data_IF_590753827537
#
_entry.id   IF_590753827537
#
_cell.length_a   1.000
_cell.length_b   1.000
_cell.length_c   1.000
_cell.angle_alpha   90.00
_cell.angle_beta   90.00
_cell.angle_gamma   90.00
#
_symmetry.space_group_name_H-M   'P 1'
#
loop_
_entity.id
_entity.type
_entity.pdbx_description
1 polymer ?
#
# COMPACT_ATOMS: atom_id res chain seq x y z
N UNK A 1 13.79 15.96 6.61
CA UNK A 1 13.91 15.28 7.65
C UNK A 1 13.05 14.33 8.58
N UNK A 2 13.47 13.57 9.23
CA UNK A 2 12.82 12.43 10.31
C UNK A 2 11.96 13.61 11.41
N UNK A 3 12.32 14.50 11.38
CA UNK A 3 11.48 15.82 11.79
C UNK A 3 10.13 15.40 11.79
N UNK A 4 10.13 15.26 10.18
CA UNK A 4 8.21 15.62 9.84
C UNK A 4 7.65 14.45 10.36
N UNK A 5 8.06 13.13 9.82
CA UNK A 5 7.30 12.31 10.31
C UNK A 5 6.68 12.14 11.84
N UNK A 6 7.80 12.48 12.45
CA UNK A 6 7.54 12.59 14.18
C UNK A 6 6.64 13.58 14.67
N UNK A 7 6.03 13.91 13.77
CA UNK A 7 5.40 15.02 14.42
C UNK A 7 4.40 15.42 14.15
N UNK A 8 3.84 13.84 13.08
CA UNK A 8 2.19 13.71 12.40
C UNK A 8 2.06 12.96 13.43
N UNK A 9 0.91 13.42 14.19
CA UNK A 9 0.01 12.47 15.52
C UNK A 9 -0.86 11.39 14.46
N UNK A 10 -0.78 10.39 15.02
CA UNK A 10 -1.65 9.18 13.92
C UNK A 10 -2.95 10.09 14.10
N UNK A 11 -3.94 10.24 14.80
CA UNK A 11 -5.09 10.47 14.32
C UNK A 11 -5.17 12.08 13.80
N UNK A 12 -4.08 12.45 13.68
CA UNK A 12 -4.22 13.78 12.32
C UNK A 12 -3.58 13.52 11.05
N UNK A 13 -2.98 12.53 11.14
CA UNK A 13 -2.40 11.63 9.64
C UNK A 13 -3.42 11.20 9.18
N UNK A 14 -2.74 10.72 7.65
CA UNK A 14 -3.23 9.93 6.70
C UNK A 14 -2.12 9.15 6.42
N UNK A 15 -1.96 7.88 6.67
CA UNK A 15 -0.74 7.01 6.83
C UNK A 15 -1.38 5.94 5.66
N UNK A 16 -0.51 5.44 4.76
CA UNK A 16 -0.32 4.20 3.79
C UNK A 16 0.53 3.60 3.34
N UNK A 17 0.26 2.23 3.03
CA UNK A 17 1.70 1.87 2.25
C UNK A 17 1.29 1.34 0.95
N UNK A 18 2.42 0.91 -0.05
CA UNK A 18 2.09 0.46 -1.50
C UNK A 18 2.20 -0.73 -1.02
N UNK A 19 2.11 -2.04 -1.42
CA UNK A 19 2.66 -3.53 -1.31
C UNK A 19 2.30 -4.10 -2.94
N UNK A 20 3.23 -4.35 -3.42
CA UNK A 20 3.20 -5.37 -4.91
C UNK A 20 3.16 -6.76 -4.41
N UNK A 21 2.62 -7.47 -4.83
CA UNK A 21 2.95 -8.82 -4.51
C UNK A 21 2.52 -9.84 -5.96
N UNK A 22 3.58 -10.77 -6.12
CA UNK A 22 3.35 -11.85 -7.17
C UNK A 22 3.18 -12.72 -6.33
N UNK A 23 1.89 -13.48 -6.51
CA UNK A 23 1.55 -14.77 -5.53
C UNK A 23 1.37 -16.10 -6.60
N UNK A 24 1.54 -17.14 -6.54
CA UNK A 24 2.24 -18.41 -7.39
C UNK A 24 0.85 -18.65 -7.56
N UNK A 25 -0.07 -19.32 -8.71
CA UNK A 25 -1.29 -19.61 -8.74
C UNK A 25 -1.74 -19.95 -10.12
N UNK A 26 -1.55 -21.40 -9.93
CA UNK A 26 -1.53 -22.50 -11.12
C UNK A 26 -2.77 -22.90 -11.53
N UNK A 27 -3.60 -23.42 -10.04
CA UNK A 27 -4.57 -23.54 -10.45
C UNK A 27 -5.95 -23.06 -10.46
N UNK A 28 -6.95 -22.69 -10.73
CA UNK A 28 -8.07 -22.32 -10.81
C UNK A 28 -8.91 -21.88 -9.25
N UNK A 29 -9.02 -23.53 -8.28
CA UNK A 29 -9.29 -22.33 -7.07
C UNK A 29 -8.47 -21.93 -6.71
N UNK A 30 -7.16 -21.91 -6.83
CA UNK A 30 -6.55 -20.73 -6.23
C UNK A 30 -6.66 -19.48 -7.05
N UNK A 31 -6.65 -19.22 -8.17
CA UNK A 31 -6.95 -17.73 -8.85
C UNK A 31 -8.29 -17.53 -7.96
N UNK A 32 -9.10 -18.16 -7.91
CA UNK A 32 -10.96 -17.69 -7.82
C UNK A 32 -10.85 -16.79 -6.15
N UNK A 33 -9.93 -18.18 -5.51
CA UNK A 33 -9.24 -17.49 -3.66
C UNK A 33 -8.92 -16.25 -3.96
N UNK A 34 -7.97 -15.94 -4.90
CA UNK A 34 -7.01 -14.52 -4.87
C UNK A 34 -7.56 -13.54 -5.35
N UNK A 35 -8.75 -13.70 -6.30
CA UNK A 35 -9.41 -12.90 -7.04
C UNK A 35 -10.34 -12.40 -5.53
N UNK A 36 -11.61 -13.37 -4.71
CA UNK A 36 -11.99 -12.96 -3.47
C UNK A 36 -11.12 -11.87 -2.48
N UNK A 37 -9.60 -12.31 -2.29
CA UNK A 37 -8.79 -11.72 -1.18
C UNK A 37 -8.79 -10.47 -1.91
N UNK A 38 -8.30 -10.25 -3.08
CA UNK A 38 -8.36 -9.07 -3.94
C UNK A 38 -9.64 -7.73 -3.09
N UNK A 39 -10.64 -8.69 -3.24
CA UNK A 39 -12.05 -7.98 -3.36
C UNK A 39 -12.36 -7.33 -1.71
N UNK A 40 -11.95 -8.22 -0.80
CA UNK A 40 -11.58 -8.33 0.51
C UNK A 40 -11.03 -6.64 1.02
N UNK A 41 -9.96 -6.99 0.59
CA UNK A 41 -8.48 -5.97 1.02
C UNK A 41 -8.88 -4.76 0.08
N UNK A 42 -9.46 -5.37 -1.21
CA UNK A 42 -9.39 -3.80 -2.12
C UNK A 42 -8.32 -3.74 -2.68
N UNK A 43 -7.38 -4.81 -2.81
CA UNK A 43 -6.65 -4.50 -3.96
C UNK A 43 -6.78 -4.90 -5.50
N UNK A 44 -5.92 -4.64 -5.74
CA UNK A 44 -5.97 -4.54 -7.76
C UNK A 44 -5.06 -5.81 -7.92
N UNK A 45 -5.14 -6.45 -9.39
CA UNK A 45 -4.92 -7.47 -9.78
C UNK A 45 -4.23 -6.63 -10.99
N UNK A 46 -2.93 -6.33 -10.94
CA UNK A 46 -1.94 -6.26 -11.84
C UNK A 46 -2.01 -6.72 -13.27
N UNK A 47 -1.31 -7.94 -13.04
CA UNK A 47 -0.80 -9.22 -13.78
C UNK A 47 -1.40 -10.06 -13.94
N UNK A 48 -1.55 -11.36 -14.87
CA UNK A 48 -2.24 -12.31 -14.95
C UNK A 48 -1.43 -13.35 -15.57
N UNK A 49 -0.46 -14.12 -15.20
CA UNK A 49 -0.19 -15.45 -16.01
C UNK A 49 -0.57 -16.41 -15.76
N UNK A 50 0.28 -17.48 -16.60
CA UNK A 50 -0.11 -19.11 -16.04
C UNK A 50 0.24 -19.49 -15.16
N UNK A 51 1.11 -19.34 -14.25
CA UNK A 51 1.76 -19.46 -13.26
C UNK A 51 1.48 -18.20 -11.91
N UNK A 52 1.33 -17.06 -12.58
CA UNK A 52 1.06 -16.18 -11.15
C UNK A 52 -0.01 -15.52 -11.49
N UNK A 53 -0.13 -14.43 -10.52
CA UNK A 53 -1.45 -13.24 -10.08
C UNK A 53 0.10 -12.19 -9.34
N UNK A 54 -0.38 -10.79 -9.95
CA UNK A 54 0.26 -9.91 -9.00
C UNK A 54 -0.82 -8.94 -8.63
N UNK A 55 -0.78 -8.78 -7.54
CA UNK A 55 -1.72 -8.05 -6.97
C UNK A 55 -0.96 -6.83 -6.02
N UNK A 56 -1.77 -5.61 -6.01
CA UNK A 56 -1.71 -3.95 -5.64
C UNK A 56 -2.33 -3.80 -4.50
N UNK A 57 -1.69 -3.45 -3.22
CA UNK A 57 -2.61 -3.11 -2.39
C UNK A 57 -2.38 -1.64 -1.63
N UNK A 58 -2.86 -0.64 -1.38
CA UNK A 58 -2.78 0.21 -0.86
C UNK A 58 -3.40 1.04 0.81
N UNK A 59 -2.85 0.75 1.33
CA UNK A 59 -3.67 0.84 2.76
C UNK A 59 -3.31 0.83 3.72
N UNK A 60 -3.19 0.69 5.15
CA UNK A 60 -2.63 1.02 6.26
C UNK A 60 -1.81 -0.32 6.75
N UNK A 61 -0.94 -0.49 7.77
CA UNK A 61 0.09 -1.04 8.22
C UNK A 61 -0.86 -2.52 8.22
N UNK A 62 -1.56 -2.57 9.19
CA UNK A 62 -2.20 -3.58 9.80
C UNK A 62 -3.23 -4.15 8.78
N UNK A 63 -3.98 -3.55 7.57
CA UNK A 63 -4.18 -3.98 6.40
C UNK A 63 -3.53 -4.91 5.94
N UNK A 64 -2.65 -4.33 5.28
CA UNK A 64 -0.93 -4.72 4.48
C UNK A 64 -0.76 -5.57 5.18
N UNK A 65 -0.76 -5.83 6.02
CA UNK A 65 0.13 -7.01 6.63
C UNK A 65 -0.68 -8.76 7.24
N UNK A 66 -2.66 -7.88 7.28
CA UNK A 66 -3.51 -9.04 7.19
C UNK A 66 -2.99 -9.85 5.63
N UNK A 67 -3.14 -8.69 4.71
CA UNK A 67 -3.44 -9.40 3.74
C UNK A 67 -2.66 -10.49 2.98
N UNK A 68 -0.89 -9.55 2.96
CA UNK A 68 0.49 -10.30 3.14
C UNK A 68 0.20 -11.42 3.60
N UNK A 69 0.09 -11.72 4.88
CA UNK A 69 0.08 -13.06 5.73
C UNK A 69 -1.17 -13.90 5.11
N UNK A 70 -1.89 -13.83 4.61
CA UNK A 70 -2.80 -14.37 4.07
C UNK A 70 -2.15 -15.00 2.65
N UNK A 71 -1.60 -14.26 1.36
CA UNK A 71 -1.29 -14.52 0.70
C UNK A 71 0.14 -15.47 0.76
N UNK A 72 1.01 -15.70 1.81
CA UNK A 72 2.38 -16.09 1.87
C UNK A 72 1.58 -17.72 2.23
N UNK A 73 0.03 -17.99 2.09
CA UNK A 73 -0.27 -19.58 2.00
C UNK A 73 -0.08 -19.95 0.70
N UNK A 74 -0.32 -19.04 -0.57
CA UNK A 74 -0.04 -19.65 -1.94
C UNK A 74 0.79 -19.24 -2.24
N UNK A 75 1.87 -18.88 -1.29
CA UNK A 75 3.65 -18.47 -2.34
C UNK A 75 4.05 -17.52 -2.58
N UNK A 76 4.66 -16.80 -2.01
CA UNK A 76 4.78 -15.44 -2.63
C UNK A 76 6.31 -15.84 -3.20
N UNK A 77 6.35 -15.52 -4.46
CA UNK A 77 7.08 -15.13 -5.55
C UNK A 77 8.15 -13.79 -5.59
N UNK A 78 7.40 -12.75 -5.43
CA UNK A 78 8.13 -11.86 -5.17
C UNK A 78 7.54 -10.56 -4.67
N UNK A 79 7.68 -9.97 -3.62
CA UNK A 79 6.89 -8.47 -2.82
C UNK A 79 8.23 -7.73 -2.71
N UNK A 80 7.23 -6.63 -2.92
CA UNK A 80 8.02 -4.99 -2.84
C UNK A 80 6.83 -3.97 -2.01
N UNK A 81 7.66 -3.61 -1.26
CA UNK A 81 6.84 -2.65 -0.05
C UNK A 81 7.76 -1.12 -0.19
N UNK A 82 6.72 0.23 -0.50
CA UNK A 82 7.02 1.37 -0.77
C UNK A 82 7.63 1.53 1.06
N UNK A 83 7.02 0.90 2.19
CA UNK A 83 7.27 1.68 3.30
C UNK A 83 6.09 2.90 3.29
N UNK A 84 5.79 3.71 4.34
CA UNK A 84 4.92 4.25 4.90
C UNK A 84 4.84 5.37 4.47
N UNK A 85 3.85 6.39 3.79
CA UNK A 85 4.10 7.57 3.58
C UNK A 85 2.61 8.53 4.41
N UNK A 86 3.01 9.55 4.76
CA UNK A 86 2.21 9.95 5.19
C UNK A 86 1.84 11.48 5.31
N UNK A 87 0.78 12.39 5.34
CA UNK A 87 0.39 13.52 5.36
C UNK A 87 -0.65 14.12 6.50
N UNK A 88 -0.18 15.34 6.59
CA UNK A 88 -1.61 15.85 7.28
C UNK A 88 -3.13 15.70 7.02
N UNK A 89 -4.18 15.74 8.04
CA UNK A 89 -5.77 15.39 7.68
C UNK A 89 -5.97 16.72 7.11
N UNK A 90 -6.97 17.13 6.84
CA UNK A 90 -7.98 18.21 6.69
C UNK A 90 -6.92 19.25 6.82
N UNK A 91 -7.43 19.88 8.22
CA UNK A 91 -6.88 21.71 8.40
C UNK A 91 -5.65 21.34 9.07
N UNK A 92 -5.13 19.68 9.15
CA UNK A 92 -4.12 19.99 10.18
C UNK A 92 -3.04 19.93 9.46
N UNK A 93 -2.03 20.94 9.24
CA UNK A 93 -1.29 21.16 7.91
C UNK A 93 0.22 21.43 9.34
N UNK A 94 1.40 20.51 8.13
CA UNK A 94 2.11 20.84 8.59
C UNK A 94 2.45 22.63 8.24
N UNK A 95 3.86 22.85 9.50
CA UNK A 95 3.91 24.33 9.32
C UNK A 95 4.10 25.25 8.18
N UNK A 96 3.76 26.38 7.90
CA UNK A 96 3.43 27.26 6.22
C UNK A 96 4.80 26.96 6.29
N UNK A 97 6.26 27.06 6.17
CA UNK A 97 7.13 26.92 5.01
C UNK A 97 7.21 26.16 4.90
N UNK A 98 6.94 24.63 5.76
CA UNK A 98 7.08 23.44 5.43
C UNK A 98 6.24 23.43 4.29
N UNK A 99 4.72 23.60 4.38
CA UNK A 99 3.28 23.46 3.33
C UNK A 99 3.68 23.86 2.37
N UNK A 100 4.26 24.99 1.85
CA UNK A 100 4.96 25.66 0.55
C UNK A 100 6.12 24.30 0.20
N UNK A 101 6.76 24.10 0.80
CA UNK A 101 7.98 22.85 -0.08
C UNK A 101 7.31 21.76 -0.47
N UNK A 102 6.06 21.45 0.57
CA UNK A 102 5.06 20.40 0.10
C UNK A 102 4.07 20.22 -1.16
N UNK A 103 3.78 21.55 -1.22
CA UNK A 103 2.95 21.75 -2.47
C UNK A 103 3.95 21.90 -3.50
N UNK A 104 5.09 22.26 -3.39
CA UNK A 104 6.19 22.61 -4.39
C UNK A 104 6.52 21.04 -4.94
N UNK A 105 6.71 20.02 -4.32
CA UNK A 105 7.12 18.69 -4.43
C UNK A 105 6.18 18.52 -5.08
N UNK A 106 4.60 17.42 -4.65
CA UNK A 106 3.61 17.61 -5.34
C UNK A 106 3.40 17.77 -6.40
N UNK A 107 3.39 19.22 -6.28
CA UNK A 107 3.26 19.83 -8.53
C UNK A 107 4.00 18.96 -9.31
N UNK A 108 5.62 18.77 -8.52
CA UNK A 108 6.53 18.04 -9.66
C UNK A 108 6.00 16.22 -9.66
N UNK A 109 5.84 15.66 -8.62
CA UNK A 109 5.43 14.43 -9.17
C UNK A 109 3.89 14.34 -9.63
N UNK A 110 3.40 15.03 -9.68
CA UNK A 110 1.78 15.19 -11.07
C UNK A 110 2.58 15.62 -12.54
#
# INVERSE_FOLDING_TARGET
PVHSVRLLAEEHSIRREMVLCKVRAEERSVRSELIQLANVFRASILDVSSTSMTLAVIGEESKNEALTDLLREFGILEMVRTGMVALERGRYTIQDERKETLEFNLGKML
#
